data_IF_667378087856
#
_entry.id   IF_667378087856
#
_cell.length_a   1.000
_cell.length_b   1.000
_cell.length_c   1.000
_cell.angle_alpha   90.00
_cell.angle_beta   90.00
_cell.angle_gamma   90.00
#
_symmetry.space_group_name_H-M   'P 1'
#
loop_
_entity.id
_entity.type
_entity.pdbx_description
1 polymer ?
#
# COMPACT_ATOMS: atom_id res chain seq x y z
N UNK A 1 14.45 24.11 -7.67
CA UNK A 1 12.71 25.22 -8.16
C UNK A 1 11.99 24.42 -8.67
N UNK A 2 12.34 23.32 -9.64
CA UNK A 2 11.23 22.71 -10.24
C UNK A 2 10.43 21.71 -9.43
N UNK A 3 10.69 21.23 -8.40
CA UNK A 3 10.13 20.40 -7.18
C UNK A 3 9.09 21.22 -6.53
N UNK A 4 9.34 22.54 -6.48
CA UNK A 4 8.69 23.35 -5.22
C UNK A 4 7.46 23.19 -5.63
N UNK A 5 7.02 23.38 -6.68
CA UNK A 5 5.87 24.03 -7.31
C UNK A 5 4.58 22.76 -7.11
N UNK A 6 5.39 21.95 -7.63
CA UNK A 6 4.38 20.40 -7.81
C UNK A 6 4.16 19.72 -5.84
N UNK A 7 5.01 19.98 -4.71
CA UNK A 7 5.12 19.84 -3.97
C UNK A 7 3.99 20.76 -3.29
N UNK A 8 4.03 22.16 -3.56
CA UNK A 8 3.20 22.92 -3.35
C UNK A 8 1.86 22.50 -3.80
N UNK A 9 1.34 22.08 -4.70
CA UNK A 9 0.49 21.57 -5.09
C UNK A 9 -0.36 20.47 -4.66
N UNK A 10 0.18 19.33 -4.35
CA UNK A 10 0.04 17.80 -3.38
C UNK A 10 -0.15 18.33 -2.07
N UNK A 11 0.46 19.15 -1.39
CA UNK A 11 0.26 19.96 0.37
C UNK A 11 -1.00 20.61 -0.03
N UNK A 12 -0.79 21.44 -0.94
CA UNK A 12 -2.43 22.12 -1.05
C UNK A 12 -3.59 21.57 -0.83
N UNK A 13 -3.73 20.32 -1.81
CA UNK A 13 -4.78 19.49 -2.24
C UNK A 13 -5.18 18.56 -0.86
N UNK A 14 -4.01 18.01 -0.50
CA UNK A 14 -3.89 17.25 0.92
C UNK A 14 -4.50 17.85 2.15
N UNK A 15 -4.13 19.54 2.19
CA UNK A 15 -4.83 20.25 3.15
C UNK A 15 -6.69 20.38 2.59
N UNK A 16 -6.89 20.39 1.54
CA UNK A 16 -8.57 20.58 1.16
C UNK A 16 -9.19 19.54 1.14
N UNK A 17 -8.85 17.92 0.55
CA UNK A 17 -9.13 16.85 1.15
C UNK A 17 -9.02 16.63 2.65
N UNK A 18 -8.43 17.23 3.62
CA UNK A 18 -8.91 16.74 4.94
C UNK A 18 -9.84 18.08 5.34
N UNK A 19 -9.67 19.19 5.31
CA UNK A 19 -10.92 19.88 5.31
C UNK A 19 -12.13 19.95 4.74
N UNK A 20 -12.46 19.26 3.64
CA UNK A 20 -13.41 18.89 3.11
C UNK A 20 -13.91 17.43 3.78
N UNK A 21 -13.57 16.50 4.61
CA UNK A 21 -13.73 15.70 5.04
C UNK A 21 -14.27 15.35 6.56
N UNK A 22 -13.90 17.01 6.95
CA UNK A 22 -14.84 17.00 8.10
C UNK A 22 -15.65 17.93 8.15
N UNK A 23 -16.04 19.29 7.36
CA UNK A 23 -16.97 20.05 6.36
C UNK A 23 -17.67 19.52 5.06
N UNK A 24 -18.44 18.82 5.21
CA UNK A 24 -19.42 18.46 3.69
C UNK A 24 -19.84 19.61 3.69
N UNK A 25 -19.42 20.31 2.31
CA UNK A 25 -20.32 20.96 1.66
C UNK A 25 -21.05 20.52 0.40
N UNK A 26 -22.76 20.19 0.65
CA UNK A 26 -23.50 19.40 -0.08
C UNK A 26 -22.59 19.53 -1.89
N UNK A 27 -22.47 20.91 -2.13
CA UNK A 27 -21.51 20.95 -3.48
C UNK A 27 -20.85 20.24 -4.23
N UNK A 28 -19.82 19.79 -3.07
CA UNK A 28 -18.89 19.44 -3.06
C UNK A 28 -18.50 17.65 -3.06
N UNK A 29 -19.34 17.37 -2.12
CA UNK A 29 -19.59 15.56 -2.23
C UNK A 29 -19.02 14.60 -3.70
N UNK A 30 -19.84 15.34 -4.99
CA UNK A 30 -19.35 14.54 -6.10
C UNK A 30 -17.75 14.90 -6.09
N UNK A 31 -16.91 15.75 -5.68
CA UNK A 31 -15.88 16.36 -6.24
C UNK A 31 -14.91 14.97 -5.25
N UNK A 32 -15.44 14.63 -3.70
CA UNK A 32 -14.31 14.17 -2.88
C UNK A 32 -14.67 12.59 -3.25
N UNK A 33 -16.27 11.91 -3.98
CA UNK A 33 -16.06 10.80 -4.32
C UNK A 33 -15.04 10.13 -5.15
N UNK A 34 -14.93 11.22 -6.50
CA UNK A 34 -14.26 11.02 -7.51
C UNK A 34 -13.07 10.97 -7.69
N UNK A 35 -12.54 12.10 -6.67
CA UNK A 35 -10.90 12.02 -6.03
C UNK A 35 -10.66 10.73 -5.78
N UNK A 36 -11.62 9.90 -4.53
CA UNK A 36 -11.42 8.34 -3.86
C UNK A 36 -11.45 7.66 -5.46
N UNK A 37 -12.20 7.72 -5.76
CA UNK A 37 -12.59 6.50 -7.35
C UNK A 37 -10.98 6.75 -8.18
N UNK A 38 -10.53 7.90 -8.00
CA UNK A 38 -9.07 8.27 -8.62
C UNK A 38 -7.85 7.72 -8.13
N UNK A 39 -8.28 8.09 -6.75
CA UNK A 39 -6.94 7.34 -5.72
C UNK A 39 -7.00 6.22 -5.72
N UNK A 40 -8.29 5.24 -5.71
CA UNK A 40 -8.38 3.77 -5.46
C UNK A 40 -7.72 3.06 -7.11
N UNK A 41 -7.94 4.00 -8.04
CA UNK A 41 -7.50 2.98 -9.24
C UNK A 41 -6.15 3.06 -9.47
N UNK A 42 -5.33 4.35 -9.07
CA UNK A 42 -4.09 4.97 -8.95
C UNK A 42 -3.52 3.90 -8.13
N UNK A 43 -3.92 3.66 -6.91
CA UNK A 43 -3.56 2.89 -5.52
C UNK A 43 -3.41 1.03 -6.17
N UNK A 44 -4.47 0.90 -6.78
CA UNK A 44 -4.44 -0.71 -7.64
C UNK A 44 -2.76 -0.72 -8.15
N UNK A 45 -2.96 -0.05 -9.04
CA UNK A 45 -1.25 0.14 -10.18
C UNK A 45 -0.18 0.26 -9.10
N UNK A 46 -0.36 1.61 -8.39
CA UNK A 46 1.02 1.33 -7.34
C UNK A 46 1.13 0.40 -6.36
N UNK A 47 -0.01 -0.02 -6.00
CA UNK A 47 0.01 -1.35 -5.12
C UNK A 47 1.17 -2.86 -5.59
N UNK A 48 0.45 -2.76 -7.05
CA UNK A 48 1.58 -4.10 -7.88
C UNK A 48 2.97 -3.44 -8.18
N UNK A 49 3.10 -1.93 -8.53
CA UNK A 49 4.47 -1.61 -8.73
C UNK A 49 5.69 -1.52 -7.20
N UNK A 50 4.35 -1.19 -6.48
CA UNK A 50 5.14 -1.26 -4.99
C UNK A 50 5.90 -2.66 -4.55
N UNK A 51 5.02 -3.73 -4.94
CA UNK A 51 5.22 -5.43 -4.95
C UNK A 51 6.15 -5.76 -5.83
N UNK A 52 6.14 -5.13 -6.87
CA UNK A 52 7.01 -5.84 -8.11
C UNK A 52 8.43 -4.89 -7.83
N UNK A 53 8.53 -3.99 -7.24
CA UNK A 53 9.94 -2.87 -6.70
C UNK A 53 10.18 -4.11 -5.38
N UNK A 54 9.54 -3.75 -4.76
CA UNK A 54 10.26 -4.60 -3.61
C UNK A 54 10.60 -5.78 -3.79
N UNK A 55 10.07 -6.72 -4.41
CA UNK A 55 10.85 -8.17 -5.03
C UNK A 55 11.86 -7.92 -5.80
N UNK A 56 11.67 -6.99 -6.76
CA UNK A 56 12.98 -7.13 -7.93
C UNK A 56 13.95 -6.43 -7.09
N UNK A 57 14.27 -5.68 -6.41
CA UNK A 57 15.57 -5.19 -5.22
C UNK A 57 15.80 -6.07 -4.50
N UNK A 58 14.97 -6.55 -3.41
CA UNK A 58 15.18 -7.49 -2.36
C UNK A 58 15.70 -8.77 -3.23
N UNK A 59 15.57 -9.35 -4.41
CA UNK A 59 15.78 -10.29 -5.17
C UNK A 59 17.07 -10.02 -6.03
N UNK A 60 16.90 -9.16 -6.25
CA UNK A 60 18.20 -8.54 -6.61
C UNK A 60 19.81 -8.18 -6.16
N UNK A 61 19.46 -7.60 -4.40
CA UNK A 61 19.64 -7.53 -3.40
C UNK A 61 20.68 -8.97 -3.36
N UNK A 62 19.99 -10.01 -2.98
CA UNK A 62 20.30 -11.35 -2.26
C UNK A 62 21.10 -12.15 -3.57
N UNK A 63 21.01 -12.26 -4.97
CA UNK A 63 21.70 -12.58 -5.98
C UNK A 63 22.81 -11.79 -5.88
N UNK A 64 23.11 -10.91 -5.57
CA UNK A 64 24.37 -10.09 -5.16
C UNK A 64 25.32 -10.03 -4.39
N UNK A 65 24.24 -10.83 -3.29
CA UNK A 65 24.88 -11.21 -1.93
C UNK A 65 25.74 -9.65 -1.38
N UNK A 66 25.04 -8.92 -1.98
CA UNK A 66 25.35 -7.77 -1.42
C UNK A 66 25.31 -7.15 0.70
N UNK A 67 25.88 -6.35 1.15
CA UNK A 67 26.12 -6.44 2.42
C UNK A 67 24.79 -6.27 3.06
N UNK A 68 24.48 -7.43 4.20
CA UNK A 68 23.27 -7.09 4.12
C UNK A 68 21.75 -7.78 3.63
N UNK A 69 22.10 -8.61 2.72
CA UNK A 69 21.21 -9.46 1.86
C UNK A 69 20.46 -10.59 2.94
N UNK A 70 21.05 -11.00 4.11
CA UNK A 70 20.08 -11.70 5.16
C UNK A 70 18.99 -11.19 5.37
N UNK A 71 18.57 -9.24 5.28
CA UNK A 71 17.33 -8.82 5.69
C UNK A 71 16.20 -8.79 4.37
N UNK A 72 17.32 -9.06 3.51
CA UNK A 72 16.30 -9.01 2.06
C UNK A 72 15.71 -10.35 2.10
N UNK A 73 16.55 -11.28 2.47
CA UNK A 73 15.50 -12.57 2.49
C UNK A 73 14.52 -13.08 3.18
N UNK A 74 14.76 -12.34 4.59
CA UNK A 74 13.96 -12.10 5.77
C UNK A 74 12.46 -11.44 5.10
N UNK A 75 12.69 -10.14 4.32
CA UNK A 75 11.95 -9.37 3.78
C UNK A 75 11.24 -10.74 2.92
N UNK A 76 11.52 -11.30 1.80
CA UNK A 76 10.69 -12.00 0.97
C UNK A 76 10.26 -13.21 1.31
N UNK A 77 10.93 -13.93 2.44
CA UNK A 77 10.25 -14.67 2.56
C UNK A 77 9.00 -14.41 3.58
N UNK A 78 9.04 -12.92 4.58
CA UNK A 78 8.09 -12.61 5.26
C UNK A 78 6.19 -12.18 3.82
N UNK A 79 6.78 -11.56 2.95
CA UNK A 79 6.48 -11.44 2.13
C UNK A 79 5.28 -12.37 1.02
N UNK A 80 6.18 -13.49 0.73
CA UNK A 80 5.34 -14.83 0.04
C UNK A 80 4.91 -15.98 1.10
N UNK A 81 5.36 -15.67 2.83
CA UNK A 81 4.54 -16.13 3.80
C UNK A 81 2.94 -15.51 3.82
N UNK A 82 3.12 -14.34 3.84
CA UNK A 82 1.59 -13.86 3.86
C UNK A 82 0.65 -13.94 2.60
N UNK A 83 1.75 -14.03 1.44
CA UNK A 83 0.64 -14.01 0.12
C UNK A 83 0.24 -15.63 0.67
N UNK A 84 1.26 -16.54 0.34
CA UNK A 84 0.56 -17.83 0.37
C UNK A 84 -0.59 -18.08 1.15
N UNK A 85 -0.17 -17.62 2.47
CA UNK A 85 -1.27 -18.02 3.82
C UNK A 85 -2.75 -17.16 3.49
N UNK A 86 -2.63 -16.41 2.93
CA UNK A 86 -4.01 -15.68 2.49
C UNK A 86 -4.53 -15.93 0.88
N UNK A 87 -3.29 -16.34 -0.22
CA UNK A 87 -4.34 -16.69 -1.41
C UNK A 87 -4.79 -17.94 -1.46
N UNK A 88 -4.19 -18.68 -0.91
CA UNK A 88 -3.97 -20.52 -0.70
C UNK A 88 -5.60 -20.84 -0.25
N UNK A 89 -5.80 -20.36 0.95
CA UNK A 89 -7.12 -20.72 1.61
C UNK A 89 -8.58 -19.74 0.74
N UNK A 90 -8.24 -18.92 -0.62
CA UNK A 90 -9.12 -18.02 -0.81
C UNK A 90 -10.07 -17.57 -0.26
N UNK A 91 -11.38 -17.31 -0.21
CA UNK A 91 -12.36 -16.55 0.64
C UNK A 91 -12.17 -16.72 1.87
N UNK A 92 -11.98 -17.49 2.26
CA UNK A 92 -11.75 -18.11 3.90
C UNK A 92 -11.12 -17.63 4.56
N UNK A 93 -9.92 -17.09 3.70
CA UNK A 93 -8.79 -16.34 4.54
C UNK A 93 -8.76 -14.97 5.17
N UNK A 94 -10.55 -14.17 4.42
CA UNK A 94 -10.52 -13.19 4.80
C UNK A 94 -11.70 -13.29 6.44
N UNK A 95 -12.19 -14.68 6.86
CA UNK A 95 -13.21 -14.84 7.66
C UNK A 95 -12.21 -14.40 8.84
N UNK A 96 -13.02 -13.97 9.85
CA UNK A 96 -12.28 -13.24 11.24
C UNK A 96 -12.06 -14.48 11.99
N UNK A 97 -11.12 -15.08 12.48
CA UNK A 97 -10.67 -16.46 12.92
C UNK A 97 -9.66 -17.21 12.17
N UNK A 98 -9.46 -16.69 10.80
CA UNK A 98 -8.81 -17.55 10.13
C UNK A 98 -7.33 -17.29 10.43
N UNK A 99 -6.43 -18.48 9.72
CA UNK A 99 -5.15 -18.27 9.95
C UNK A 99 -4.30 -16.71 9.79
N UNK A 100 -4.54 -16.77 8.72
CA UNK A 100 -4.52 -15.17 7.62
C UNK A 100 -4.58 -13.91 8.66
N UNK A 101 -5.88 -13.89 9.10
CA UNK A 101 -6.68 -13.03 10.23
C UNK A 101 -5.79 -13.03 11.42
N UNK A 102 -5.35 -13.85 11.49
CA UNK A 102 -4.34 -13.66 13.17
C UNK A 102 -3.05 -13.21 12.43
N UNK A 103 -2.50 -13.80 11.73
CA UNK A 103 -1.39 -13.42 11.30
C UNK A 103 -1.18 -11.84 10.91
N UNK A 104 -2.29 -11.81 10.06
CA UNK A 104 -2.12 -10.19 9.66
C UNK A 104 -2.75 -8.99 11.11
N UNK A 105 -3.98 -9.48 11.68
CA UNK A 105 -3.99 -8.49 13.11
C UNK A 105 -2.99 -8.43 14.22
N UNK A 106 -1.84 -9.56 14.14
CA UNK A 106 -0.77 -9.74 15.02
C UNK A 106 0.48 -8.59 14.65
N UNK A 107 -0.18 -8.41 12.97
CA UNK A 107 1.43 -7.67 12.55
C UNK A 107 0.83 -5.92 12.49
N UNK A 108 -0.40 -6.10 12.58
CA UNK A 108 -1.22 -4.58 12.45
C UNK A 108 -0.84 -3.63 13.80
N UNK A 109 -1.26 -4.71 14.88
CA UNK A 109 -1.42 -4.21 16.23
C UNK A 109 0.12 -4.20 17.19
#
# INVERSE_FOLDING_TARGET
MRRSVPLLIVSITGFFMLIQYFIPLEESEWLYERILDWIIVIGCFAMLLGLWSLTYVSVNKVKRKVPGWGYNLVALSGLFFMLIVGFVPGQESLVRGSAFMHLFEYVYI
#
